data_IF_019185444440
#
_entry.id   IF_019185444440
#
_cell.length_a   1.000
_cell.length_b   1.000
_cell.length_c   1.000
_cell.angle_alpha   90.00
_cell.angle_beta   90.00
_cell.angle_gamma   90.00
#
_symmetry.space_group_name_H-M   'P 1'
#
loop_
_entity.id
_entity.type
_entity.pdbx_description
1 polymer ?
#
# COMPACT_ATOMS: atom_id res chain seq x y z
N UNK A 1 -12.25 -40.16 23.51
CA UNK A 1 -12.48 -38.55 23.94
C UNK A 1 -10.55 -37.56 23.70
N UNK A 2 -10.38 -38.33 24.81
CA UNK A 2 -9.20 -36.96 24.81
C UNK A 2 -7.98 -37.03 24.05
N UNK A 3 -7.69 -38.06 23.38
CA UNK A 3 -7.22 -38.06 22.35
C UNK A 3 -7.46 -37.16 20.83
N UNK A 4 -8.67 -37.25 20.55
CA UNK A 4 -9.00 -36.71 19.52
C UNK A 4 -9.28 -35.13 19.58
N UNK A 5 -9.64 -35.09 21.09
CA UNK A 5 -9.30 -33.64 21.53
C UNK A 5 -8.04 -32.98 21.26
N UNK A 6 -7.15 -34.13 21.84
CA UNK A 6 -6.10 -33.29 21.34
C UNK A 6 -5.92 -33.09 19.85
N UNK A 7 -5.73 -34.19 19.23
CA UNK A 7 -5.79 -33.73 17.52
C UNK A 7 -6.48 -32.45 16.98
N UNK A 8 -7.29 -32.77 17.47
CA UNK A 8 -8.16 -31.63 16.62
C UNK A 8 -7.45 -29.68 17.48
N UNK A 9 -7.07 -30.28 18.66
CA UNK A 9 -6.14 -28.72 18.99
C UNK A 9 -5.04 -28.71 18.55
N UNK A 10 -4.17 -29.83 18.27
CA UNK A 10 -2.68 -30.23 16.99
C UNK A 10 -3.29 -29.28 15.82
N UNK A 11 -4.50 -29.46 15.10
CA UNK A 11 -4.90 -29.43 13.58
C UNK A 11 -5.12 -27.70 13.62
N UNK A 12 -5.79 -27.25 14.36
CA UNK A 12 -6.61 -25.81 14.56
C UNK A 12 -4.84 -25.04 15.16
N UNK A 13 -4.21 -25.39 15.48
CA UNK A 13 -2.71 -25.13 15.68
C UNK A 13 -1.72 -25.21 13.82
N UNK A 14 -1.65 -26.31 13.46
CA UNK A 14 -1.31 -26.41 12.28
C UNK A 14 -1.99 -25.25 11.23
N UNK A 15 -3.29 -24.83 10.87
CA UNK A 15 -4.20 -24.55 10.09
C UNK A 15 -3.95 -22.64 10.81
N UNK A 16 -3.89 -22.63 11.85
CA UNK A 16 -3.48 -20.80 12.01
C UNK A 16 -2.18 -20.09 11.29
N UNK A 17 -0.89 -20.54 11.86
CA UNK A 17 0.13 -20.54 11.35
C UNK A 17 0.54 -19.84 10.05
N UNK A 18 0.07 -20.49 9.05
CA UNK A 18 0.14 -19.71 8.21
C UNK A 18 -0.94 -18.46 7.25
N UNK A 19 -1.46 -17.85 8.21
CA UNK A 19 -2.29 -16.74 8.78
C UNK A 19 -1.57 -15.42 8.96
N UNK A 20 -0.97 -15.94 9.70
CA UNK A 20 0.99 -14.78 10.56
C UNK A 20 1.95 -14.82 9.39
N UNK A 21 1.47 -14.61 7.71
CA UNK A 21 2.76 -14.53 6.68
C UNK A 21 2.40 -12.86 7.38
N UNK A 22 2.98 -12.54 8.39
CA UNK A 22 3.42 -10.99 8.36
C UNK A 22 3.55 -10.77 7.32
N UNK A 23 2.69 -9.62 6.39
CA UNK A 23 2.99 -9.22 4.91
C UNK A 23 4.91 -8.30 5.21
N UNK A 24 5.40 -8.92 4.41
CA UNK A 24 7.33 -8.34 4.66
C UNK A 24 6.62 -7.39 3.76
N UNK A 25 6.00 -6.16 3.94
CA UNK A 25 5.57 -5.42 3.06
C UNK A 25 7.61 -5.00 2.97
N UNK A 26 7.95 -4.78 1.61
CA UNK A 26 9.40 -4.82 1.19
C UNK A 26 9.19 -3.08 1.69
N UNK A 27 9.63 -2.58 2.73
CA UNK A 27 10.02 -1.60 3.02
C UNK A 27 10.69 -1.08 2.06
N UNK A 28 10.36 -0.27 1.49
CA UNK A 28 11.18 0.45 0.48
C UNK A 28 11.91 1.43 1.17
N UNK A 29 12.98 1.22 0.88
CA UNK A 29 14.01 2.12 1.83
C UNK A 29 14.04 4.05 1.29
N UNK A 30 13.04 4.05 0.21
CA UNK A 30 12.78 5.27 -0.11
C UNK A 30 12.03 6.35 0.73
N UNK A 31 12.29 7.17 1.02
CA UNK A 31 12.07 8.08 2.15
C UNK A 31 10.24 8.48 1.77
N UNK A 32 9.92 8.71 0.26
CA UNK A 32 9.09 8.89 0.22
C UNK A 32 8.10 8.21 -0.14
N UNK A 33 7.89 6.88 -0.55
CA UNK A 33 7.29 5.59 -0.34
C UNK A 33 6.57 5.19 0.96
N UNK A 34 7.00 6.09 1.96
CA UNK A 34 6.56 5.97 3.46
C UNK A 34 5.06 5.41 4.04
N UNK A 35 4.93 4.92 4.99
CA UNK A 35 3.41 4.49 5.40
C UNK A 35 2.25 5.88 5.96
N UNK A 36 1.38 5.82 6.04
CA UNK A 36 0.36 6.68 6.24
C UNK A 36 0.74 7.31 8.04
N UNK A 37 1.15 8.74 7.84
CA UNK A 37 1.11 9.44 9.40
C UNK A 37 3.10 8.81 9.98
N UNK A 38 3.92 8.50 8.81
CA UNK A 38 5.31 8.37 8.78
C UNK A 38 5.86 9.85 8.10
N UNK A 39 6.69 9.99 9.03
CA UNK A 39 7.47 11.41 8.80
C UNK A 39 8.94 11.13 7.55
N UNK A 40 8.40 12.21 6.62
CA UNK A 40 9.64 12.02 5.61
C UNK A 40 10.90 13.24 5.67
N UNK A 41 11.92 11.58 5.84
CA UNK A 41 13.00 12.28 6.10
C UNK A 41 13.66 12.77 4.77
N UNK A 42 13.11 14.13 4.50
CA UNK A 42 13.69 14.65 3.29
C UNK A 42 15.37 15.16 3.18
N UNK A 43 16.04 14.95 4.45
CA UNK A 43 17.35 15.23 4.01
C UNK A 43 18.14 13.88 3.93
N UNK A 44 17.86 12.49 3.67
CA UNK A 44 18.24 11.31 3.28
C UNK A 44 17.20 11.19 1.81
N UNK A 45 16.74 12.20 1.25
CA UNK A 45 16.67 11.85 -0.24
C UNK A 45 17.40 12.31 -1.60
N UNK A 46 17.87 11.29 -2.46
CA UNK A 46 18.63 11.46 -3.25
C UNK A 46 17.91 11.65 -4.97
N UNK A 47 18.48 12.18 -6.01
CA UNK A 47 17.28 12.08 -7.32
C UNK A 47 17.32 11.06 -7.57
N UNK A 48 17.68 9.54 -7.05
CA UNK A 48 17.74 8.20 -7.48
C UNK A 48 16.08 7.85 -6.98
N UNK A 49 16.14 8.18 -5.72
CA UNK A 49 14.78 7.98 -4.70
C UNK A 49 13.27 9.49 -5.39
N UNK A 50 13.95 10.18 -5.76
CA UNK A 50 13.03 10.79 -6.32
C UNK A 50 12.34 10.84 -7.85
N UNK A 51 13.55 9.66 -8.80
CA UNK A 51 12.98 8.89 -9.39
C UNK A 51 12.13 7.93 -9.13
N UNK A 52 12.85 6.96 -8.32
CA UNK A 52 11.77 5.49 -8.06
C UNK A 52 11.21 5.84 -7.53
N UNK A 53 10.66 6.62 -6.95
CA UNK A 53 9.24 7.31 -5.89
C UNK A 53 7.92 7.46 -7.36
N UNK A 54 8.84 8.32 -8.23
CA UNK A 54 7.60 8.64 -9.09
C UNK A 54 7.44 7.68 -9.96
N UNK A 55 8.02 7.13 -10.21
CA UNK A 55 7.85 5.60 -11.43
C UNK A 55 7.34 4.80 -10.34
N UNK A 56 7.33 4.70 -9.55
CA UNK A 56 6.27 3.37 -8.63
C UNK A 56 4.91 4.19 -8.42
N UNK A 57 4.87 5.51 -8.19
CA UNK A 57 3.25 6.29 -7.87
C UNK A 57 3.02 5.86 -9.44
N UNK A 58 3.40 6.30 -10.43
CA UNK A 58 2.41 6.29 -11.93
C UNK A 58 2.09 4.55 -12.00
N UNK A 59 3.32 4.16 -11.57
CA UNK A 59 2.30 2.65 -11.91
C UNK A 59 1.25 2.02 -10.88
N UNK A 60 1.44 2.38 -9.71
CA UNK A 60 0.31 2.00 -8.89
C UNK A 60 -0.63 2.82 -8.86
N UNK A 61 -1.05 4.17 -9.52
CA UNK A 61 -1.93 4.88 -10.30
C UNK A 61 -2.82 4.14 -11.46
N UNK A 62 -1.60 3.74 -12.27
CA UNK A 62 -2.03 3.46 -13.63
C UNK A 62 -2.88 2.07 -13.08
N UNK A 63 -2.12 1.05 -12.87
CA UNK A 63 -2.70 0.10 -11.90
C UNK A 63 -4.30 -0.30 -11.41
N UNK A 64 -4.28 0.86 -10.40
CA UNK A 64 -5.49 1.22 -9.57
C UNK A 64 -6.51 1.95 -10.27
N UNK A 65 -6.11 2.65 -11.46
CA UNK A 65 -7.10 3.23 -12.44
C UNK A 65 -7.76 2.15 -13.42
N UNK A 66 -6.68 1.41 -13.86
CA UNK A 66 -7.60 0.29 -14.42
C UNK A 66 -8.66 -0.90 -13.74
N UNK A 67 -8.65 -0.98 -12.44
CA UNK A 67 -9.46 -1.60 -11.84
C UNK A 67 -10.95 -0.78 -11.55
N UNK A 68 -10.32 0.66 -11.21
CA UNK A 68 -11.45 1.73 -11.06
C UNK A 68 -12.28 1.65 -12.10
N UNK A 69 -12.03 1.31 -13.58
CA UNK A 69 -12.73 1.89 -14.97
C UNK A 69 -13.58 0.86 -15.30
N UNK A 70 -12.91 -0.41 -14.86
CA UNK A 70 -13.90 -1.81 -14.95
C UNK A 70 -15.12 -1.84 -14.37
N UNK A 71 -14.92 -0.87 -13.44
CA UNK A 71 -16.59 -1.47 -12.40
C UNK A 71 -17.62 -0.85 -13.26
N UNK A 72 -18.48 -1.40 -13.55
CA UNK A 72 -19.96 -1.23 -14.19
C UNK A 72 -20.45 -0.36 -12.98
N UNK A 73 -21.14 1.01 -13.71
CA UNK A 73 -21.75 1.71 -13.09
C UNK A 73 -22.62 1.58 -12.33
N UNK A 74 -23.64 0.50 -12.72
CA UNK A 74 -24.55 0.18 -11.73
C UNK A 74 -24.17 -0.73 -9.87
N UNK A 75 -22.58 -0.70 -10.25
CA UNK A 75 -21.80 -1.84 -8.78
C UNK A 75 -20.79 -0.44 -8.74
N UNK A 76 -21.17 0.61 -8.57
CA UNK A 76 -20.25 1.58 -8.00
C UNK A 76 -21.01 1.92 -6.74
N UNK A 77 -19.98 1.59 -5.53
CA UNK A 77 -19.95 2.17 -4.07
C UNK A 77 -19.15 3.51 -4.04
N UNK A 78 -19.76 4.30 -2.89
CA UNK A 78 -18.55 4.93 -2.24
C UNK A 78 -16.97 4.17 -2.10
N UNK A 79 -16.96 3.29 -1.45
CA UNK A 79 -15.71 2.10 -1.01
C UNK A 79 -15.25 1.70 -2.60
N UNK A 80 -16.10 1.17 -3.45
CA UNK A 80 -15.20 0.44 -4.53
C UNK A 80 -14.97 2.09 -5.31
N UNK A 81 -15.48 2.61 -5.33
CA UNK A 81 -15.00 4.22 -6.68
C UNK A 81 -14.93 5.26 -5.95
N UNK A 82 -15.26 5.90 -5.13
CA UNK A 82 -14.66 7.06 -4.17
C UNK A 82 -13.66 7.09 -3.36
N UNK A 83 -13.63 6.44 -2.50
CA UNK A 83 -12.28 5.84 -1.90
C UNK A 83 -11.24 5.55 -2.03
N UNK A 84 -11.45 4.44 -3.40
CA UNK A 84 -10.43 4.15 -4.40
C UNK A 84 -9.74 5.15 -5.09
N UNK A 85 -10.77 6.02 -5.68
CA UNK A 85 -9.97 7.31 -6.33
C UNK A 85 -9.45 8.44 -5.44
N UNK A 86 -9.81 8.44 -4.22
CA UNK A 86 -8.93 9.18 -3.07
C UNK A 86 -7.71 8.86 -2.86
N UNK A 87 -7.70 7.27 -2.31
CA UNK A 87 -6.57 6.78 -2.24
C UNK A 87 -5.69 6.92 -3.57
N UNK A 88 -5.67 6.95 -4.47
CA UNK A 88 -4.81 7.16 -6.12
C UNK A 88 -4.53 8.65 -5.73
N UNK A 89 -5.37 9.96 -5.64
CA UNK A 89 -4.80 11.08 -5.10
C UNK A 89 -3.96 11.17 -4.26
N UNK A 90 -4.39 9.80 -3.19
CA UNK A 90 -3.18 10.45 -1.52
C UNK A 90 -2.11 9.71 -1.84
N UNK A 91 -2.05 8.61 -2.26
CA UNK A 91 -0.71 7.96 -2.91
C UNK A 91 0.33 9.11 -3.90
N UNK A 92 -0.44 9.51 -5.26
CA UNK A 92 0.38 10.27 -5.51
C UNK A 92 0.61 11.67 -5.07
N UNK A 93 -0.21 12.21 -4.35
CA UNK A 93 0.30 13.62 -3.84
C UNK A 93 1.09 13.52 -2.52
N UNK A 94 1.55 12.63 -2.16
CA UNK A 94 2.80 12.04 -1.04
C UNK A 94 4.05 12.12 -1.87
N UNK A 95 3.87 11.87 -3.03
CA UNK A 95 5.28 11.89 -4.18
C UNK A 95 5.29 13.39 -4.44
N UNK A 96 4.51 13.66 -5.55
CA UNK A 96 4.27 15.15 -6.05
C UNK A 96 4.30 16.32 -5.15
N UNK A 97 4.06 16.18 -3.76
CA UNK A 97 3.63 17.33 -2.63
C UNK A 97 5.08 17.05 -2.11
N UNK A 98 5.83 16.16 -1.68
CA UNK A 98 6.97 16.33 -1.31
C UNK A 98 8.39 16.76 -1.88
N UNK A 99 8.23 16.80 -3.27
CA UNK A 99 8.97 16.98 -4.54
C UNK A 99 8.37 18.73 -4.49
N UNK A 100 7.59 18.93 -4.90
CA UNK A 100 6.82 20.64 -5.01
C UNK A 100 7.65 21.23 -3.60
N UNK A 101 7.34 20.72 -2.66
CA UNK A 101 7.99 21.53 -1.55
C UNK A 101 9.14 21.58 -1.27
N UNK A 102 9.99 20.73 -1.95
CA UNK A 102 11.52 20.63 -1.78
C UNK A 102 12.21 21.76 -3.29
N UNK A 103 11.26 22.12 -4.09
CA UNK A 103 11.52 22.81 -5.11
C UNK A 103 11.42 24.20 -4.93
N UNK A 104 10.34 24.68 -4.00
CA UNK A 104 9.81 25.95 -3.45
C UNK A 104 10.69 26.83 -2.44
N UNK A 105 11.31 26.03 -1.98
CA UNK A 105 12.48 26.44 -0.49
C UNK A 105 14.15 26.78 -1.56
#
# INVERSE_FOLDING_TARGET
>A
MKHKITAILLVCFIVTIPLLSADKSSSSNNPLLGKFNETIRFADLTAENIKEATDVSIKEAREALVKLYAIPKEKRTFDNTMLELDNIYNRAGNVYGCIYLMNST
#
